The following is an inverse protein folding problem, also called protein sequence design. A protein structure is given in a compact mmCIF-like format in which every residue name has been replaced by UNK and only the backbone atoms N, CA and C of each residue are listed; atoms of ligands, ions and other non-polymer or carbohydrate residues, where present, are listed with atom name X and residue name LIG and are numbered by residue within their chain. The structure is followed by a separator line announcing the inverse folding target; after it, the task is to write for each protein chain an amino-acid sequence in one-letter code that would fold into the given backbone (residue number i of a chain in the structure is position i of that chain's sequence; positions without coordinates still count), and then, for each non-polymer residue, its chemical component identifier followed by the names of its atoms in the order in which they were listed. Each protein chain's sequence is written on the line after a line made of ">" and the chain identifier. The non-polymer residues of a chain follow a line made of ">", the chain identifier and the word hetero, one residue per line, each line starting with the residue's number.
data_IF_121011479556
#
_entry.id   IF_121011479556
#
_cell.length_a   1.000
_cell.length_b   1.000
_cell.length_c   1.000
_cell.angle_alpha   90.00
_cell.angle_beta   90.00
_cell.angle_gamma   90.00
#
_symmetry.space_group_name_H-M   'P 1'
#
loop_
_entity.id
_entity.type
_entity.pdbx_description
1 polymer ?
#
# COMPACT_ATOMS: atom_id res chain seq x y z
N UNK A 1 -5.17 -6.92 -20.78
CA UNK A 1 -3.79 -7.46 -19.82
C UNK A 1 -2.68 -8.31 -20.98
N UNK A 2 -2.94 -9.27 -21.92
CA UNK A 2 -2.68 -10.06 -22.50
C UNK A 2 -1.64 -9.20 -23.42
N UNK A 3 -2.70 -8.69 -23.97
CA UNK A 3 -1.41 -7.60 -24.96
C UNK A 3 -0.38 -6.60 -24.41
N UNK A 4 -0.45 -6.28 -23.53
CA UNK A 4 0.72 -5.46 -22.66
C UNK A 4 2.00 -6.65 -22.62
N UNK A 5 1.47 -8.00 -22.18
CA UNK A 5 2.89 -8.85 -22.16
C UNK A 5 3.02 -9.55 -23.47
N UNK A 6 2.45 -9.72 -24.29
CA UNK A 6 3.06 -10.11 -25.76
C UNK A 6 3.58 -8.49 -26.28
N UNK A 7 4.01 -7.54 -26.34
CA UNK A 7 4.25 -6.55 -26.45
C UNK A 7 5.76 -6.49 -25.72
N UNK A 8 5.45 -6.80 -24.16
CA UNK A 8 6.51 -6.66 -23.26
C UNK A 8 7.87 -7.74 -23.93
N UNK A 9 7.22 -8.61 -24.04
CA UNK A 9 7.56 -10.05 -25.11
C UNK A 9 8.87 -9.56 -26.05
N UNK A 10 7.88 -8.82 -27.00
CA UNK A 10 8.83 -8.38 -28.57
C UNK A 10 9.62 -7.37 -28.21
N UNK A 11 9.49 -6.59 -27.54
CA UNK A 11 9.94 -5.29 -26.79
C UNK A 11 11.66 -5.90 -26.56
N UNK A 12 11.77 -7.36 -25.37
CA UNK A 12 12.78 -7.47 -25.17
C UNK A 12 13.30 -8.28 -26.28
N UNK A 13 12.81 -8.86 -27.03
CA UNK A 13 13.19 -9.94 -28.20
C UNK A 13 13.71 -9.22 -28.69
N UNK A 14 13.33 -8.06 -29.36
CA UNK A 14 14.19 -7.04 -30.49
C UNK A 14 14.95 -6.32 -29.85
N UNK A 15 14.93 -6.45 -28.68
CA UNK A 15 16.15 -5.42 -28.29
C UNK A 15 17.63 -6.03 -27.87
N UNK A 16 17.40 -7.90 -27.59
CA UNK A 16 18.46 -9.01 -27.58
C UNK A 16 18.57 -8.76 -29.13
N UNK A 17 17.67 -9.15 -29.89
CA UNK A 17 17.76 -9.17 -31.58
C UNK A 17 18.89 -8.20 -31.94
N UNK A 18 19.08 -6.54 -31.63
CA UNK A 18 19.13 -5.53 -32.12
C UNK A 18 20.57 -4.80 -31.44
N UNK A 19 21.47 -5.55 -30.20
CA UNK A 19 22.25 -5.76 -29.81
C UNK A 19 21.82 -4.34 -28.27
N UNK A 20 20.51 -3.52 -28.65
CA UNK A 20 20.38 -2.42 -27.88
C UNK A 20 19.44 -2.56 -25.80
N UNK A 21 20.40 -3.74 -25.63
CA UNK A 21 19.84 -4.25 -24.45
C UNK A 21 19.73 -3.34 -23.33
N UNK A 22 21.13 -2.23 -23.81
CA UNK A 22 20.97 -1.59 -22.42
C UNK A 22 19.33 -0.01 -22.09
N UNK A 23 19.01 0.08 -23.50
CA UNK A 23 18.31 0.85 -23.61
C UNK A 23 17.14 0.95 -22.80
N UNK A 24 16.84 -0.77 -23.05
CA UNK A 24 15.68 -1.65 -22.65
C UNK A 24 15.80 -1.34 -20.73
N UNK A 25 17.33 -1.42 -20.48
CA UNK A 25 17.36 -1.51 -19.16
C UNK A 25 17.05 -0.47 -18.95
N UNK A 26 17.84 0.42 -19.18
CA UNK A 26 17.53 2.25 -18.96
C UNK A 26 16.03 2.48 -19.03
N UNK A 27 15.17 2.18 -19.90
CA UNK A 27 13.53 2.30 -19.69
C UNK A 27 13.35 1.76 -18.80
N UNK A 28 13.18 0.37 -18.24
CA UNK A 28 12.83 -0.50 -17.34
C UNK A 28 13.58 0.24 -15.80
N UNK A 29 14.63 0.75 -15.58
CA UNK A 29 14.84 1.44 -14.85
C UNK A 29 14.33 2.53 -14.19
N UNK A 30 14.39 3.77 -15.00
CA UNK A 30 13.00 4.87 -15.09
C UNK A 30 12.01 4.79 -14.93
N UNK A 31 11.34 3.60 -15.39
CA UNK A 31 10.02 2.87 -15.02
C UNK A 31 9.87 2.32 -13.87
N UNK A 32 10.57 2.21 -12.91
CA UNK A 32 11.05 1.68 -11.45
C UNK A 32 10.97 2.80 -10.71
N UNK A 33 11.64 3.57 -11.72
CA UNK A 33 12.41 4.54 -10.59
C UNK A 33 10.98 5.81 -9.88
N UNK A 34 10.08 5.96 -11.51
CA UNK A 34 8.80 6.67 -11.22
C UNK A 34 8.14 6.06 -10.28
N UNK A 35 7.94 4.51 -10.48
CA UNK A 35 7.09 3.77 -9.40
C UNK A 35 7.23 4.33 -8.40
N UNK A 36 8.70 4.06 -7.64
CA UNK A 36 9.14 4.50 -6.50
C UNK A 36 9.54 5.59 -6.17
N UNK A 37 9.02 6.93 -6.92
CA UNK A 37 8.75 7.97 -6.52
C UNK A 37 6.98 8.16 -5.91
N UNK A 38 6.49 7.43 -7.03
CA UNK A 38 4.92 7.32 -6.69
C UNK A 38 4.46 6.92 -5.10
N UNK A 39 5.34 5.76 -5.15
CA UNK A 39 5.10 4.65 -3.73
C UNK A 39 5.45 5.90 -2.54
N UNK A 40 6.45 6.38 -2.62
CA UNK A 40 6.80 7.25 -1.46
C UNK A 40 6.18 8.30 -1.27
N UNK A 41 5.60 9.13 -2.42
CA UNK A 41 4.66 10.19 -2.26
C UNK A 41 3.02 9.80 -1.57
N UNK A 42 2.81 8.93 -2.22
CA UNK A 42 1.45 7.79 -1.92
C UNK A 42 1.38 7.88 -0.03
N UNK A 43 2.78 6.94 0.58
CA UNK A 43 2.99 6.32 1.99
C UNK A 43 3.36 7.60 2.62
N UNK A 44 4.39 8.97 1.97
CA UNK A 44 4.35 9.65 2.88
C UNK A 44 3.11 10.36 3.13
N UNK A 45 1.77 10.89 2.57
CA UNK A 45 0.93 11.26 2.70
C UNK A 45 0.23 10.57 3.67
N UNK A 46 0.07 9.19 3.60
CA UNK A 46 -0.05 8.09 4.81
C UNK A 46 0.86 8.26 5.94
N UNK A 47 1.51 8.58 6.16
CA UNK A 47 2.41 8.63 7.35
C UNK A 47 2.21 10.18 8.16
N UNK A 48 1.76 11.27 7.22
CA UNK A 48 1.46 12.70 8.03
C UNK A 48 -0.21 12.45 8.22
N UNK A 49 -1.28 11.41 7.54
CA UNK A 49 -2.42 11.29 8.36
C UNK A 49 -2.20 10.49 9.54
N UNK A 50 -1.30 9.44 9.45
CA UNK A 50 -1.05 8.86 10.77
C UNK A 50 -0.02 9.60 11.83
N UNK A 51 0.62 10.55 11.37
CA UNK A 51 0.46 11.72 12.79
C UNK A 51 -0.23 12.32 13.38
N UNK A 52 -1.12 12.96 12.07
CA UNK A 52 -2.10 13.87 12.86
C UNK A 52 -3.56 12.88 13.79
N UNK A 53 -3.38 11.67 13.39
CA UNK A 53 -4.34 10.81 14.09
C UNK A 53 -3.95 10.40 15.57
N UNK A 54 -5.36 10.11 16.34
CA UNK A 54 -4.92 10.34 17.68
C UNK A 54 -4.91 8.47 17.95
N UNK A 55 -4.74 8.43 19.14
CA UNK A 55 -4.61 6.43 19.58
C UNK A 55 -6.08 6.94 20.01
N UNK A 56 -6.84 5.06 19.95
CA UNK A 56 -8.53 5.01 20.40
C UNK A 56 -7.81 3.64 20.47
N UNK A 57 -8.90 3.39 21.85
CA UNK A 57 -9.19 2.11 22.39
C UNK A 57 -10.07 1.57 20.86
N UNK A 58 -10.55 0.16 20.33
CA UNK A 58 -11.34 0.10 19.82
C UNK A 58 -11.54 -1.60 19.53
N UNK A 59 -12.38 -1.97 19.40
CA UNK A 59 -13.07 -3.91 19.33
C UNK A 59 -13.27 -3.79 17.52
N UNK A 60 -12.69 -5.14 17.22
CA UNK A 60 -12.74 -5.32 16.19
C UNK A 60 -14.35 -6.08 16.15
N UNK A 61 -15.22 -5.73 14.99
CA UNK A 61 -16.65 -5.75 14.81
C UNK A 61 -16.66 -7.02 13.63
N UNK A 62 -16.78 -6.55 12.67
CA UNK A 62 -16.83 -7.30 11.16
C UNK A 62 -15.58 -6.79 10.14
N UNK A 63 -15.34 -7.65 8.98
CA UNK A 63 -15.38 -7.45 7.53
C UNK A 63 -16.08 -7.34 6.64
N UNK A 64 -16.13 -6.44 5.99
CA UNK A 64 -16.88 -5.84 4.93
C UNK A 64 -16.99 -5.03 4.23
N UNK A 65 -17.67 -5.00 3.20
CA UNK A 65 -17.75 -3.94 1.56
C UNK A 65 -17.85 -2.45 2.44
N UNK A 66 -17.49 -1.34 2.06
CA UNK A 66 -17.45 -0.16 2.45
C UNK A 66 -18.87 0.73 1.75
N UNK A 67 -19.03 -0.10 0.46
CA UNK A 67 -19.92 0.23 -0.06
C UNK A 67 -20.22 -0.78 -1.36
N UNK A 68 -21.41 -0.93 -1.87
CA UNK A 68 -22.09 -2.22 -2.90
C UNK A 68 -21.07 -2.26 -3.93
N UNK A 69 -20.17 -0.75 -4.42
CA UNK A 69 -19.28 -0.93 -5.24
C UNK A 69 -17.83 -0.56 -5.49
N UNK A 70 -17.75 -1.12 -4.22
CA UNK A 70 -16.45 -2.00 -3.08
C UNK A 70 -15.80 -2.90 -4.00
N UNK A 71 -14.57 -2.71 -4.47
CA UNK A 71 -14.13 -3.93 -4.62
C UNK A 71 -13.09 -4.69 -3.63
N UNK A 72 -13.02 -4.11 -2.54
CA UNK A 72 -12.03 -4.72 -1.07
C UNK A 72 -13.13 -4.41 -0.08
N UNK A 73 -12.86 -5.40 0.66
CA UNK A 73 -13.52 -5.51 1.91
C UNK A 73 -12.55 -4.81 3.20
N UNK A 74 -12.87 -3.94 4.14
CA UNK A 74 -12.23 -3.41 5.19
C UNK A 74 -12.65 -4.10 6.66
N UNK A 75 -11.94 -4.02 7.59
CA UNK A 75 -11.94 -4.40 8.70
C UNK A 75 -12.61 -2.88 9.04
N UNK A 76 -13.97 -3.26 10.16
CA UNK A 76 -14.90 -2.15 11.08
C UNK A 76 -14.34 -2.49 12.28
N UNK A 77 -14.18 -1.14 13.03
CA UNK A 77 -13.86 -0.68 14.67
C UNK A 77 -14.96 -0.22 15.38
N UNK A 78 -15.63 -0.69 16.02
CA UNK A 78 -16.04 0.10 17.44
C UNK A 78 -15.40 0.99 17.98
N UNK A 79 -15.41 2.21 17.57
CA UNK A 79 -14.29 3.24 18.40
C UNK A 79 -15.48 4.32 19.01
N UNK A 80 -15.42 4.66 20.50
CA UNK A 80 -16.48 5.31 21.14
C UNK A 80 -18.06 4.72 20.51
N UNK A 81 -18.17 3.99 20.67
CA UNK A 81 -19.64 3.53 20.38
C UNK A 81 -19.82 3.94 18.82
N UNK A 82 -19.50 4.62 18.04
CA UNK A 82 -19.62 4.28 16.42
C UNK A 82 -18.87 3.27 15.77
N UNK A 83 -19.36 2.72 14.47
CA UNK A 83 -18.81 2.12 13.68
C UNK A 83 -17.95 2.41 12.90
N UNK A 84 -16.92 2.20 12.72
CA UNK A 84 -15.85 3.04 12.06
C UNK A 84 -14.97 2.06 10.80
N UNK A 85 -14.54 1.81 9.15
CA UNK A 85 -13.96 1.41 8.69
C UNK A 85 -12.64 2.28 8.61
N UNK A 86 -11.80 0.44 8.38
CA UNK A 86 -10.46 1.07 8.10
C UNK A 86 -9.85 1.72 7.01
N UNK A 87 -8.38 2.36 6.71
CA UNK A 87 -8.57 3.40 5.60
C UNK A 87 -8.02 2.08 4.89
N UNK A 88 -7.19 1.33 5.11
CA UNK A 88 -6.63 0.22 4.55
C UNK A 88 -7.44 -1.70 4.00
N UNK A 89 -7.64 -1.94 3.09
CA UNK A 89 -8.46 -3.28 2.79
C UNK A 89 -7.68 -4.49 4.07
N UNK A 90 -8.55 -5.13 4.07
CA UNK A 90 -8.19 -6.32 4.61
C UNK A 90 -7.13 -7.35 4.74
N UNK A 91 -6.66 -7.08 5.92
CA UNK A 91 -5.40 -8.75 5.54
C UNK A 91 -5.59 -9.68 5.23
N UNK A 92 -6.14 -10.67 4.30
CA UNK A 92 -6.61 -12.03 4.70
C UNK A 92 -5.86 -12.94 4.83
N UNK A 93 -4.22 -12.95 4.93
CA UNK A 93 -3.58 -14.03 5.47
C UNK A 93 -3.31 -14.10 6.64
N UNK A 94 -3.32 -12.82 7.85
CA UNK A 94 -3.27 -13.26 8.83
C UNK A 94 -4.14 -12.72 9.65
N UNK A 95 -5.87 -12.72 8.69
CA UNK A 95 -6.78 -12.86 9.13
C UNK A 95 -7.05 -13.19 11.13
N UNK A 96 -6.86 -14.42 11.34
CA UNK A 96 -6.86 -15.15 12.51
C UNK A 96 -6.30 -14.64 13.66
N UNK A 97 -5.24 -13.19 13.30
CA UNK A 97 -4.56 -13.38 13.69
C UNK A 97 -4.69 -11.57 14.51
N UNK A 98 -4.71 -10.92 13.29
CA UNK A 98 -5.69 -9.33 13.60
C UNK A 98 -6.90 -9.06 13.81
N UNK A 99 -7.92 -9.90 13.39
CA UNK A 99 -8.93 -9.62 13.56
C UNK A 99 -9.81 -10.24 14.55
N UNK A 100 -9.86 -10.34 15.70
CA UNK A 100 -9.99 -11.24 16.82
C UNK A 100 -11.42 -9.87 17.83
N UNK A 101 -12.18 -10.78 17.80
CA UNK A 101 -13.90 -9.87 18.55
C UNK A 101 -13.67 -9.39 19.82
N UNK A 102 -12.42 -10.81 20.39
CA UNK A 102 -12.56 -11.27 22.00
C UNK A 102 -11.48 -10.09 22.62
N UNK A 103 -10.63 -9.43 21.74
CA UNK A 103 -9.43 -8.23 22.13
C UNK A 103 -10.12 -7.03 21.84
N UNK A 104 -9.37 -5.83 22.59
CA UNK A 104 -9.65 -4.81 22.44
C UNK A 104 -7.93 -4.32 22.01
N UNK A 105 -7.80 -3.35 20.44
CA UNK A 105 -7.15 -2.95 20.06
C UNK A 105 -6.35 -1.34 19.75
N UNK A 106 -5.64 -0.98 19.99
CA UNK A 106 -5.01 0.58 20.05
C UNK A 106 -5.18 0.86 18.29
N UNK A 107 -6.23 1.41 17.98
CA UNK A 107 -5.87 1.57 16.68
C UNK A 107 -5.67 3.76 16.72
N UNK A 108 -4.86 3.99 15.60
CA UNK A 108 -5.00 5.51 15.11
C UNK A 108 -6.57 5.70 14.61
N UNK A 109 -7.16 6.71 14.92
CA UNK A 109 -8.53 7.21 14.35
C UNK A 109 -7.92 8.96 14.02
N UNK A 110 -8.37 8.73 12.59
CA UNK A 110 -8.48 10.30 11.90
C UNK A 110 -9.94 10.74 11.85
N UNK A 111 -9.99 11.93 12.40
CA UNK A 111 -11.13 12.47 12.86
C UNK A 111 -11.61 13.03 11.62
N UNK A 112 -10.83 13.97 10.95
CA UNK A 112 -11.40 14.55 9.81
C UNK A 112 -11.89 13.38 8.40
N UNK A 113 -11.56 12.27 8.77
CA UNK A 113 -11.81 11.00 7.22
C UNK A 113 -12.65 10.14 7.82
N UNK A 114 -12.79 10.38 8.89
CA UNK A 114 -13.87 9.36 9.38
C UNK A 114 -13.60 7.83 9.28
N UNK A 115 -11.93 7.54 9.87
CA UNK A 115 -11.34 6.34 9.22
C UNK A 115 -10.45 6.14 10.21
N UNK A 116 -10.00 4.82 10.40
CA UNK A 116 -9.40 4.38 11.79
C UNK A 116 -7.94 3.88 10.94
N UNK A 117 -6.96 3.38 11.64
CA UNK A 117 -5.47 2.93 10.76
C UNK A 117 -5.60 1.63 11.96
N UNK A 118 -5.62 0.61 11.40
CA UNK A 118 -4.88 -0.42 12.77
C UNK A 118 -3.54 -0.64 12.48
N UNK A 119 -3.65 -1.92 13.40
CA UNK A 119 -1.57 -1.93 13.09
C UNK A 119 -0.84 -2.89 12.33
N UNK A 120 -1.49 -3.25 11.35
CA UNK A 120 -1.27 -3.79 9.81
C UNK A 120 -1.47 -2.31 9.02
N UNK A 121 -2.24 -1.35 8.70
CA UNK A 121 -2.24 -0.14 8.39
C UNK A 121 -1.53 0.69 8.35
N UNK A 122 -0.62 0.93 9.68
CA UNK A 122 0.54 1.33 9.99
C UNK A 122 1.97 1.02 9.78
N UNK A 123 1.99 -0.47 9.79
CA UNK A 123 3.04 -1.53 9.44
C UNK A 123 3.43 -1.29 8.07
N UNK A 124 2.05 -1.11 7.28
CA UNK A 124 1.92 -1.17 5.95
C UNK A 124 2.71 0.10 5.55
N UNK A 125 2.16 1.39 5.73
CA UNK A 125 2.39 2.71 5.26
C UNK A 125 4.24 2.87 5.77
N UNK A 126 5.09 2.73 6.90
CA UNK A 126 6.25 1.89 7.27
C UNK A 126 6.89 1.66 6.15
N UNK A 127 6.82 0.17 5.58
CA UNK A 127 7.19 -0.97 5.05
C UNK A 127 7.16 0.05 3.71
N UNK A 128 5.68 0.57 3.09
CA UNK A 128 6.11 1.24 1.77
C UNK A 128 7.08 1.85 1.54
N UNK A 129 6.83 3.11 2.74
CA UNK A 129 8.16 4.43 2.86
C UNK A 129 9.50 3.53 2.62
N UNK A 130 10.04 2.88 3.46
CA UNK A 130 11.21 2.18 3.65
C UNK A 130 11.12 1.66 2.14
N UNK A 131 10.29 0.49 1.41
CA UNK A 131 10.60 0.17 0.50
C UNK A 131 11.12 1.26 -1.02
N UNK A 132 9.74 2.22 -1.23
CA UNK A 132 9.91 3.03 -1.47
C UNK A 132 11.11 4.10 -1.91
N UNK A 133 11.57 4.81 -0.56
CA UNK A 133 12.79 5.19 -0.55
C UNK A 133 14.31 4.25 -0.96
N UNK A 134 13.99 3.23 -0.33
CA UNK A 134 15.03 2.33 -0.87
C UNK A 134 15.50 1.45 -1.74
N UNK A 135 14.45 1.29 -2.56
CA UNK A 135 14.52 1.02 -4.11
C UNK A 135 15.01 2.30 -4.81
N UNK A 136 14.03 3.38 -4.95
CA UNK A 136 14.80 4.77 -5.35
C UNK A 136 16.38 4.88 -5.07
N UNK A 137 16.67 5.02 -3.85
CA UNK A 137 18.07 5.26 -3.53
C UNK A 137 18.96 4.33 -4.62
N UNK A 138 19.21 3.18 -4.49
CA UNK A 138 19.27 2.10 -5.29
C UNK A 138 19.21 2.22 -6.48
N UNK A 139 18.58 2.76 -7.52
CA UNK A 139 18.30 3.07 -8.97
C UNK A 139 18.94 3.88 -8.96
N UNK A 140 19.02 5.35 -8.04
CA UNK A 140 19.75 6.51 -8.30
C UNK A 140 21.34 5.71 -8.51
N UNK A 141 21.71 5.25 -7.57
CA UNK A 141 23.47 4.97 -7.18
C UNK A 141 23.81 3.99 -8.58
N UNK A 142 22.63 3.03 -8.85
CA UNK A 142 23.29 1.94 -9.85
C UNK A 142 23.48 3.27 -11.31
N UNK A 143 22.38 4.05 -11.60
CA UNK A 143 22.29 5.05 -13.07
C UNK A 143 23.17 5.84 -13.05
N UNK A 144 23.51 6.24 -12.20
CA UNK A 144 23.73 8.01 -11.53
C UNK A 144 25.04 7.97 -10.87
#
# INVERSE_FOLDING_TARGET
>A
MEYIFILIIIAVFVSVLTGKLWYLLFALAGFLLILSGLLVIIFSICSVLLLTSKWKKAQFLRVDLPSQEAKYKVAYYLVDGEEIPCMFPEEGIFRKILYRTDKTYHVLFHKKLGKVFDRFAVATCILGLACGTGLGTILIKMFF
#
